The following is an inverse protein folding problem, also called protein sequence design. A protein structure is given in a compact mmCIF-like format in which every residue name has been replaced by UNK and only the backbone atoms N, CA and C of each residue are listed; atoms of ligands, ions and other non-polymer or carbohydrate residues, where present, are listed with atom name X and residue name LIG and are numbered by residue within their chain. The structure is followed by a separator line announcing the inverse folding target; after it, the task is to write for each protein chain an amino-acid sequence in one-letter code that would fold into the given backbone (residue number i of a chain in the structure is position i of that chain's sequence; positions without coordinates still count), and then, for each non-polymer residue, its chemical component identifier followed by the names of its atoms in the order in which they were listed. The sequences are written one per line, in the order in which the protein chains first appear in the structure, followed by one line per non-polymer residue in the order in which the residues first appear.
data_IF_569746828019
#
_entry.id   IF_569746828019
#
_cell.length_a   1.000
_cell.length_b   1.000
_cell.length_c   1.000
_cell.angle_alpha   90.00
_cell.angle_beta   90.00
_cell.angle_gamma   90.00
#
_symmetry.space_group_name_H-M   'P 1'
#
loop_
_entity.id
_entity.type
_entity.pdbx_description
1 polymer ?
#
# COMPACT_ATOMS: atom_id res chain seq x y z
N UNK A 1 22.08 0.85 -2.11
CA UNK A 1 21.48 0.91 -2.17
C UNK A 1 20.82 0.57 -2.68
N UNK A 2 20.44 0.64 -2.78
CA UNK A 2 19.82 1.17 -3.24
C UNK A 2 18.72 0.28 -3.93
N UNK A 3 18.49 -0.42 -3.73
CA UNK A 3 17.18 -1.54 -4.24
C UNK A 3 15.76 -0.56 -4.05
N UNK A 4 16.10 0.48 -2.78
CA UNK A 4 14.91 1.03 -2.48
C UNK A 4 14.28 1.95 -3.73
N UNK A 5 15.25 2.37 -5.02
CA UNK A 5 15.10 3.10 -5.46
C UNK A 5 14.04 2.28 -6.69
N UNK A 6 13.98 0.59 -6.67
CA UNK A 6 13.07 -0.38 -7.57
C UNK A 6 11.69 0.02 -6.82
N UNK A 7 11.28 0.77 -5.88
CA UNK A 7 9.65 0.30 -5.98
C UNK A 7 9.25 0.81 -7.23
N UNK A 8 8.06 -0.15 -7.21
CA UNK A 8 7.01 0.11 -8.43
C UNK A 8 6.29 1.06 -8.08
N UNK A 9 5.61 1.86 -8.92
CA UNK A 9 4.61 2.66 -8.69
C UNK A 9 3.39 1.88 -8.15
N UNK A 10 2.80 2.31 -7.44
CA UNK A 10 1.85 1.70 -6.91
C UNK A 10 0.74 1.70 -7.60
N UNK A 11 0.19 2.63 -8.93
CA UNK A 11 -0.69 1.87 -9.73
C UNK A 11 -0.43 0.63 -10.39
N UNK A 12 0.71 0.12 -10.08
CA UNK A 12 0.96 -1.10 -11.13
C UNK A 12 0.96 -2.36 -10.51
N UNK A 13 0.68 -2.18 -9.13
CA UNK A 13 0.35 -3.36 -8.25
C UNK A 13 -1.23 -3.48 -8.65
N UNK A 14 -1.27 -4.85 -8.23
CA UNK A 14 -2.60 -5.48 -7.74
C UNK A 14 -2.77 -5.21 -6.56
N UNK A 15 -4.17 -5.30 -5.96
CA UNK A 15 -4.28 -5.19 -4.70
C UNK A 15 -3.58 -6.04 -3.98
N UNK A 16 -3.39 -7.31 -4.10
CA UNK A 16 -2.76 -8.11 -2.87
C UNK A 16 -1.38 -7.57 -3.01
N UNK A 17 -0.96 -7.52 -3.98
CA UNK A 17 0.66 -6.72 -3.61
C UNK A 17 1.06 -5.86 -3.11
N UNK A 18 -0.13 -4.38 -2.97
CA UNK A 18 -0.22 -3.58 -2.42
C UNK A 18 -0.30 -3.87 -1.14
N UNK A 19 -1.45 -4.27 -0.89
CA UNK A 19 -1.66 -4.89 0.63
C UNK A 19 -0.65 -5.45 1.40
N UNK A 20 0.32 -6.54 0.41
CA UNK A 20 1.31 -6.84 1.14
C UNK A 20 2.16 -6.22 1.48
N UNK A 21 2.69 -5.30 0.41
CA UNK A 21 3.64 -3.75 0.77
C UNK A 21 3.45 -2.99 2.16
N UNK A 22 2.31 -3.06 2.29
CA UNK A 22 1.58 -2.13 3.23
C UNK A 22 2.28 -2.87 3.98
N UNK A 23 1.61 -4.32 4.78
CA UNK A 23 1.68 -4.55 5.58
C UNK A 23 3.38 -4.91 6.05
N UNK A 24 4.35 -4.97 5.17
CA UNK A 24 5.98 -4.99 5.10
C UNK A 24 5.76 -3.97 5.69
N UNK A 25 5.26 -2.67 5.09
CA UNK A 25 6.17 -1.45 5.61
C UNK A 25 5.45 -0.74 7.01
N UNK A 26 4.70 -1.59 7.10
CA UNK A 26 4.35 -1.40 8.63
C UNK A 26 4.77 -2.00 9.97
N UNK A 27 5.25 -3.72 9.53
CA UNK A 27 5.95 -4.20 10.12
C UNK A 27 7.85 -3.79 10.50
N UNK A 28 8.28 -2.99 9.30
CA UNK A 28 9.29 -2.59 9.19
C UNK A 28 9.45 -1.36 10.21
N UNK A 29 8.24 -0.19 10.36
CA UNK A 29 8.15 0.79 10.93
C UNK A 29 7.69 0.28 12.23
N UNK A 30 7.10 -0.53 12.59
CA UNK A 30 7.14 -0.91 14.18
C UNK A 30 8.41 -1.59 14.49
N UNK A 31 9.20 -2.08 13.79
CA UNK A 31 10.75 -2.70 14.66
C UNK A 31 11.15 -1.34 15.07
N UNK A 32 11.05 -0.04 14.64
CA UNK A 32 11.93 0.92 15.47
C UNK A 32 13.10 1.30 15.25
N UNK A 33 13.87 -0.01 13.99
CA UNK A 33 15.54 0.25 13.89
C UNK A 33 15.90 1.30 12.63
N UNK A 34 15.02 1.86 11.97
CA UNK A 34 15.38 2.61 10.69
C UNK A 34 15.61 4.14 11.29
N UNK A 35 16.40 4.73 10.59
CA UNK A 35 16.80 6.43 10.50
C UNK A 35 15.81 7.12 10.19
N UNK A 36 15.21 8.30 11.16
CA UNK A 36 14.51 8.49 10.71
C UNK A 36 13.91 9.02 9.27
N UNK A 37 15.23 9.29 8.67
CA UNK A 37 14.53 9.97 7.45
C UNK A 37 13.84 8.45 6.61
N UNK A 38 14.76 7.15 6.69
CA UNK A 38 14.05 6.28 5.95
C UNK A 38 12.64 6.16 6.71
N UNK A 39 12.62 6.31 7.86
CA UNK A 39 11.23 6.08 8.56
C UNK A 39 9.51 6.76 7.71
N UNK A 40 10.53 8.13 7.75
CA UNK A 40 9.56 8.89 6.57
C UNK A 40 9.26 8.22 5.62
N UNK A 41 10.38 8.19 4.72
CA UNK A 41 10.08 7.65 3.32
C UNK A 41 9.09 6.27 3.24
N UNK A 42 9.51 5.36 4.03
CA UNK A 42 8.34 4.10 4.16
C UNK A 42 7.19 4.91 4.88
N UNK A 43 6.69 5.81 5.53
CA UNK A 43 5.47 5.81 6.21
C UNK A 43 4.96 6.76 5.12
N UNK A 44 5.37 7.51 4.22
CA UNK A 44 4.90 8.33 3.26
C UNK A 44 4.19 7.40 2.32
N UNK A 45 5.23 6.29 2.07
CA UNK A 45 5.01 5.27 0.86
C UNK A 45 3.71 4.55 1.57
N UNK A 46 3.89 4.24 2.92
CA UNK A 46 2.46 3.09 3.81
C UNK A 46 1.35 4.03 3.36
N UNK A 47 1.15 5.59 3.13
CA UNK A 47 0.19 6.03 3.58
C UNK A 47 -0.56 6.15 2.38
N UNK A 48 0.23 5.47 1.17
CA UNK A 48 0.14 6.27 -0.14
C UNK A 48 -0.96 4.60 -0.80
N UNK A 49 -0.26 3.43 -0.39
CA UNK A 49 -0.43 2.05 -0.57
C UNK A 49 -2.03 2.39 0.26
N UNK A 50 -1.72 2.85 1.41
CA UNK A 50 -3.08 2.41 1.83
C UNK A 50 -4.32 3.04 0.96
N UNK A 51 -4.13 4.24 0.65
CA UNK A 51 -4.83 4.83 0.26
C UNK A 51 -5.64 4.13 -1.27
N UNK A 52 -4.45 3.63 -2.01
CA UNK A 52 -4.94 3.09 -3.07
C UNK A 52 -5.45 1.60 -2.90
N UNK A 53 -5.48 0.78 -1.93
CA UNK A 53 -6.29 -0.43 -1.19
C UNK A 53 -7.68 -0.08 -0.99
N UNK A 54 -7.28 1.48 0.17
CA UNK A 54 -9.19 1.40 -0.16
C UNK A 54 -9.87 1.59 -1.24
N UNK A 55 -9.12 2.17 -2.47
CA UNK A 55 -9.44 2.69 -3.31
C UNK A 55 -10.48 1.93 -4.19
N UNK A 56 -9.14 0.70 -4.80
CA UNK A 56 -9.49 -0.93 -4.81
C UNK A 56 -10.64 -1.63 -3.99
N UNK A 57 -10.81 -1.35 -2.75
CA UNK A 57 -11.38 -2.04 -2.14
C UNK A 57 -13.14 -1.29 -2.67
N UNK A 58 -13.16 -0.33 -2.28
CA UNK A 58 -14.13 0.81 -2.44
C UNK A 58 -15.18 0.15 -3.99
N UNK A 59 -14.22 0.72 -5.19
CA UNK A 59 -14.11 0.08 -5.83
C UNK A 59 -15.22 -1.65 -6.48
N UNK A 60 -14.46 -2.13 -5.57
CA UNK A 60 -15.06 -3.72 -5.65
C UNK A 60 -16.06 -3.62 -5.35
N UNK A 61 -16.63 -3.22 -4.25
CA UNK A 61 -17.87 -3.07 -3.21
C UNK A 61 -18.58 -2.67 -4.40
N UNK A 62 -18.58 -1.03 -4.61
CA UNK A 62 -19.75 -0.89 -5.70
C UNK A 62 -20.17 -1.56 -6.66
N UNK A 63 -18.78 -2.65 -7.21
CA UNK A 63 -19.51 -3.71 -8.10
C UNK A 63 -20.53 -4.63 -7.21
N UNK A 64 -19.99 -5.09 -6.00
CA UNK A 64 -20.52 -6.21 -6.06
C UNK A 64 -22.12 -5.90 -5.48
N UNK A 65 -22.69 -4.24 -5.53
CA UNK A 65 -23.75 -3.69 -4.62
C UNK A 65 -24.37 -3.69 -6.42
N UNK A 66 -23.64 -3.17 -7.46
CA UNK A 66 -24.48 -3.60 -8.30
C UNK A 66 -24.88 -4.63 -8.91
N UNK A 67 -24.25 -5.71 -8.75
CA UNK A 67 -24.56 -6.77 -9.13
C UNK A 67 -25.78 -7.37 -7.90
N UNK A 68 -26.02 -6.77 -7.21
CA UNK A 68 -26.66 -7.31 -6.30
C UNK A 68 -27.97 -6.38 -6.51
N UNK A 69 -28.15 -5.61 -7.01
CA UNK A 69 -29.31 -4.45 -7.80
C UNK A 69 -30.01 -4.80 -8.36
N UNK A 70 -29.22 -5.58 -9.33
CA UNK A 70 -29.84 -6.35 -10.40
C UNK A 70 -30.54 -7.63 -10.05
#
# INVERSE_FOLDING_TARGET
MPKKTKLQPITDLTFEQAFAELEESVRTLERGDLPLEESLVLYERGQELSAYCAKLLDEAELKIQRVEAS
#
